data_IF_436081100861
#
_entry.id   IF_436081100861
#
_cell.length_a   1.000
_cell.length_b   1.000
_cell.length_c   1.000
_cell.angle_alpha   90.00
_cell.angle_beta   90.00
_cell.angle_gamma   90.00
#
_symmetry.space_group_name_H-M   'P 1'
#
loop_
_entity.id
_entity.type
_entity.pdbx_description
1 polymer ?
#
# COMPACT_ATOMS: atom_id res chain seq x y z
N UNK A 1 -20.65 16.25 17.25
CA UNK A 1 -20.14 15.59 16.00
C UNK A 1 -18.83 15.76 15.43
N UNK A 2 -18.09 14.44 15.63
CA UNK A 2 -16.64 14.34 15.47
C UNK A 2 -16.35 14.10 13.96
N UNK A 3 -15.31 15.58 13.56
CA UNK A 3 -15.30 15.61 12.31
C UNK A 3 -14.22 14.19 11.90
N UNK A 4 -14.42 14.01 10.88
CA UNK A 4 -13.56 12.83 9.99
C UNK A 4 -13.01 13.79 9.35
N UNK A 5 -11.36 14.15 9.65
CA UNK A 5 -10.92 14.57 8.54
C UNK A 5 -10.05 13.46 7.49
N UNK A 6 -10.59 13.46 6.81
CA UNK A 6 -10.03 12.79 5.43
C UNK A 6 -9.67 14.05 4.79
N UNK A 7 -8.09 13.60 4.60
CA UNK A 7 -7.30 14.53 3.23
C UNK A 7 -5.64 14.05 4.61
N UNK A 8 -4.62 13.74 3.70
CA UNK A 8 -3.98 14.03 2.37
C UNK A 8 -3.52 13.11 0.81
N UNK A 9 -4.06 12.82 -0.02
CA UNK A 9 -3.08 12.39 -0.98
C UNK A 9 -2.13 13.90 -1.48
N UNK A 10 -1.36 13.40 -1.09
CA UNK A 10 -0.32 14.38 -1.51
C UNK A 10 0.11 13.78 -2.75
N UNK A 11 0.31 13.86 -3.65
CA UNK A 11 0.81 13.85 -5.28
C UNK A 11 2.02 14.17 -5.10
N UNK A 12 3.03 13.31 -5.22
CA UNK A 12 4.73 13.56 -5.40
C UNK A 12 5.19 12.67 -6.47
N UNK A 13 5.59 12.74 -7.60
CA UNK A 13 6.26 12.31 -8.51
C UNK A 13 7.76 12.08 -7.61
N UNK A 14 7.69 11.06 -7.15
CA UNK A 14 9.49 10.54 -6.80
C UNK A 14 8.98 9.22 -7.35
N UNK A 15 10.20 8.53 -8.29
CA UNK A 15 10.63 6.97 -8.13
C UNK A 15 9.45 6.03 -7.95
N UNK A 16 8.49 5.71 -8.78
CA UNK A 16 7.39 4.96 -8.22
C UNK A 16 7.56 3.69 -7.44
N UNK A 17 8.55 3.39 -6.63
CA UNK A 17 9.01 2.44 -5.52
C UNK A 17 9.06 2.42 -4.55
N UNK A 18 8.74 4.01 -4.04
CA UNK A 18 9.06 4.56 -2.33
C UNK A 18 7.53 5.21 -2.18
N UNK A 19 6.60 5.28 -3.32
CA UNK A 19 5.60 6.35 -2.35
C UNK A 19 4.14 5.69 -2.74
N UNK A 20 4.47 4.00 -2.57
CA UNK A 20 3.03 3.28 -2.99
C UNK A 20 3.11 2.95 -1.56
N UNK A 21 1.98 3.14 -0.73
CA UNK A 21 1.57 2.66 0.45
C UNK A 21 0.36 1.18 0.54
N UNK A 22 0.37 0.26 1.40
CA UNK A 22 -0.57 -1.07 1.08
C UNK A 22 -1.24 -0.96 2.92
N UNK A 23 -2.13 -1.50 2.78
CA UNK A 23 -2.52 -1.45 4.36
C UNK A 23 -2.50 -2.92 4.69
N UNK A 24 -2.00 -2.94 5.86
CA UNK A 24 -2.08 -4.53 6.96
C UNK A 24 -2.61 -4.65 7.77
N UNK A 25 -3.51 -5.23 8.36
CA UNK A 25 -4.41 -5.79 9.02
C UNK A 25 -5.15 -3.86 9.29
N UNK A 26 -5.40 -3.13 8.90
CA UNK A 26 -5.80 -1.63 8.76
C UNK A 26 -4.58 -0.64 9.21
N UNK A 27 -3.50 -1.33 9.10
CA UNK A 27 -1.95 -0.23 8.98
C UNK A 27 -1.63 0.14 7.92
N UNK A 28 -1.38 1.19 7.56
CA UNK A 28 -0.50 1.56 6.24
C UNK A 28 0.49 1.79 6.39
N UNK A 29 1.26 1.07 5.51
CA UNK A 29 2.67 0.48 5.25
C UNK A 29 2.97 0.87 3.92
N UNK A 30 4.62 1.06 3.76
CA UNK A 30 4.98 1.46 2.22
C UNK A 30 5.10 -0.35 1.92
N UNK A 31 4.98 -0.30 0.34
CA UNK A 31 4.90 -1.03 -0.05
C UNK A 31 6.43 -1.76 -0.21
N UNK A 32 7.63 -1.15 -0.27
CA UNK A 32 8.83 -1.73 0.45
C UNK A 32 9.06 -1.81 1.71
N UNK A 33 8.16 -2.05 2.32
CA UNK A 33 8.28 -2.03 4.25
C UNK A 33 7.81 -3.53 3.99
N UNK A 34 6.92 -4.04 3.22
CA UNK A 34 6.08 -5.05 3.18
C UNK A 34 6.83 -6.67 3.29
N UNK A 35 7.01 -6.93 4.70
CA UNK A 35 7.45 -8.04 5.13
C UNK A 35 6.46 -9.77 4.66
N UNK A 36 7.07 -10.88 4.64
CA UNK A 36 6.22 -11.78 4.78
C UNK A 36 5.11 -12.05 5.86
N UNK A 37 5.96 -11.75 7.13
CA UNK A 37 4.83 -11.48 8.06
C UNK A 37 3.73 -10.43 8.10
N UNK A 38 3.98 -9.37 7.36
CA UNK A 38 2.97 -8.64 6.57
C UNK A 38 1.78 -9.02 5.49
N UNK A 39 1.98 -9.88 5.27
CA UNK A 39 1.46 -10.47 4.01
C UNK A 39 0.58 -11.31 4.68
N UNK A 40 0.82 -12.01 5.64
CA UNK A 40 0.36 -13.03 6.43
C UNK A 40 -1.14 -12.95 7.38
N UNK A 41 -0.51 -11.28 7.97
CA UNK A 41 -1.50 -10.50 8.72
C UNK A 41 -2.49 -10.05 7.55
N UNK A 42 -2.43 -9.78 6.29
CA UNK A 42 -3.24 -9.06 5.30
C UNK A 42 -4.27 -9.78 5.37
N UNK A 43 -5.54 -8.99 5.06
CA UNK A 43 -6.82 -9.76 4.83
C UNK A 43 -7.08 -10.09 3.16
N UNK A 44 -8.02 -10.73 2.45
CA UNK A 44 -8.16 -10.76 0.96
C UNK A 44 -7.81 -9.75 0.40
N UNK A 45 -8.64 -8.71 1.15
CA UNK A 45 -9.00 -7.25 0.48
C UNK A 45 -7.50 -6.16 0.34
N UNK A 46 -6.83 -6.62 1.54
CA UNK A 46 -5.46 -6.03 1.18
C UNK A 46 -4.53 -6.64 0.71
N UNK A 47 -4.78 -8.52 1.04
CA UNK A 47 -3.65 -8.72 -0.21
C UNK A 47 -3.90 -8.55 -1.67
N UNK A 48 -5.10 -8.20 -1.85
CA UNK A 48 -5.61 -8.47 -3.26
C UNK A 48 -5.45 -6.75 -3.81
N UNK A 49 -5.12 -5.83 -3.57
CA UNK A 49 -4.18 -4.37 -3.55
C UNK A 49 -2.67 -4.77 -3.44
N UNK A 50 -2.34 -5.14 -2.49
CA UNK A 50 -0.78 -5.63 -2.90
C UNK A 50 -0.14 -6.00 -3.77
N UNK A 51 -0.89 -7.25 -4.30
CA UNK A 51 -0.36 -8.06 -5.25
C UNK A 51 -1.03 -7.43 -6.64
N UNK A 52 -2.18 -6.47 -7.02
CA UNK A 52 -1.85 -5.85 -8.04
C UNK A 52 -0.93 -4.36 -8.41
N UNK A 53 0.23 -3.71 -7.34
CA UNK A 53 1.11 -3.53 -7.19
C UNK A 53 2.01 -3.82 -7.16
N UNK A 54 2.09 -5.63 -6.91
CA UNK A 54 3.51 -6.46 -7.52
C UNK A 54 3.33 -6.48 -8.75
N UNK A 55 2.44 -7.23 -9.12
CA UNK A 55 2.42 -6.75 -10.75
C UNK A 55 2.47 -5.70 -11.50
N UNK A 56 2.00 -4.70 -10.95
CA UNK A 56 2.30 -3.75 -11.90
C UNK A 56 3.82 -2.77 -11.57
N UNK A 57 4.69 -3.23 -10.53
CA UNK A 57 5.79 -3.54 -10.82
C UNK A 57 6.58 -4.33 -11.44
N UNK A 58 6.22 -5.43 -11.90
CA UNK A 58 7.03 -6.32 -12.43
C UNK A 58 6.73 -6.75 -13.91
N UNK A 59 5.55 -6.28 -14.27
CA UNK A 59 5.12 -6.13 -15.70
C UNK A 59 5.89 -4.41 -15.93
N UNK A 60 6.01 -3.92 -15.70
CA UNK A 60 7.32 -2.42 -15.70
C UNK A 60 8.11 -3.48 -16.18
N UNK A 61 9.30 -4.13 -16.05
CA UNK A 61 10.52 -4.70 -16.47
C UNK A 61 10.41 -5.48 -17.51
#
# INVERSE_FOLDING_TARGET
FKVFQKQEESKNEVKEESSIFVNVNGVSKSFSQITEEDKEKMNEDEYEKYFEIFLKQNEAS
#
